data_IF_628127393146
#
_entry.id   IF_628127393146
#
_cell.length_a   1.000
_cell.length_b   1.000
_cell.length_c   1.000
_cell.angle_alpha   90.00
_cell.angle_beta   90.00
_cell.angle_gamma   90.00
#
_symmetry.space_group_name_H-M   'P 1'
#
loop_
_entity.id
_entity.type
_entity.pdbx_description
1 polymer ?
#
# COMPACT_ATOMS: atom_id res chain seq x y z
N UNK A 1 -18.24 11.79 -9.71
CA UNK A 1 -19.84 10.44 -9.25
C UNK A 1 -18.42 9.34 -9.75
N UNK A 2 -18.40 9.00 -8.28
CA UNK A 2 -17.31 7.48 -7.95
C UNK A 2 -18.40 6.57 -9.06
N UNK A 3 -17.93 5.99 -10.17
CA UNK A 3 -18.32 4.58 -11.06
C UNK A 3 -18.52 3.65 -10.01
N UNK A 4 -19.65 3.32 -9.70
CA UNK A 4 -19.65 2.18 -8.89
C UNK A 4 -19.38 0.80 -9.40
N UNK A 5 -18.12 0.41 -8.42
CA UNK A 5 -18.23 -1.19 -8.62
C UNK A 5 -18.65 -2.46 -8.36
N UNK A 6 -19.56 -3.20 -9.45
CA UNK A 6 -20.53 -3.85 -9.35
C UNK A 6 -19.96 -5.23 -8.03
N UNK A 7 -18.60 -5.23 -7.98
CA UNK A 7 -17.77 -6.19 -7.30
C UNK A 7 -17.75 -5.89 -5.55
N UNK A 8 -17.99 -4.37 -5.45
CA UNK A 8 -17.87 -3.88 -4.05
C UNK A 8 -19.20 -3.85 -3.67
N UNK A 9 -19.68 -3.71 -4.43
CA UNK A 9 -21.92 -3.38 -4.15
C UNK A 9 -22.09 -4.96 -3.90
N UNK A 10 -21.62 -5.95 -4.46
CA UNK A 10 -22.07 -7.42 -4.27
C UNK A 10 -21.57 -7.77 -3.02
N UNK A 11 -19.97 -7.55 -2.61
CA UNK A 11 -19.88 -7.66 -1.56
C UNK A 11 -20.58 -6.97 -0.14
N UNK A 12 -21.10 -5.93 -0.61
CA UNK A 12 -21.82 -5.51 0.77
C UNK A 12 -23.10 -5.90 0.69
N UNK A 13 -23.69 -6.17 -0.12
CA UNK A 13 -24.67 -6.81 -0.43
C UNK A 13 -24.87 -8.56 0.36
N UNK A 14 -23.62 -9.26 0.30
CA UNK A 14 -23.63 -10.35 1.13
C UNK A 14 -23.61 -10.16 2.35
N UNK A 15 -23.12 -9.19 3.21
CA UNK A 15 -22.80 -8.82 4.59
C UNK A 15 -24.29 -7.91 4.93
N UNK A 16 -25.16 -7.11 4.06
CA UNK A 16 -26.01 -6.24 4.64
C UNK A 16 -27.45 -7.24 4.70
N UNK A 17 -28.09 -7.01 5.38
CA UNK A 17 -29.22 -7.68 5.69
C UNK A 17 -30.57 -6.68 4.87
N UNK A 18 -30.32 -5.50 5.09
CA UNK A 18 -31.11 -4.44 4.30
C UNK A 18 -31.04 -4.58 2.60
N UNK A 19 -29.75 -4.79 2.56
CA UNK A 19 -29.57 -4.78 0.94
C UNK A 19 -29.23 -3.25 0.20
N UNK A 20 -28.79 -2.30 1.19
CA UNK A 20 -28.54 -1.07 1.12
C UNK A 20 -27.92 0.02 1.39
N UNK A 21 -27.32 -0.65 2.90
CA UNK A 21 -26.19 0.02 3.89
C UNK A 21 -25.72 -1.41 4.67
N UNK A 22 -24.23 -1.04 5.44
CA UNK A 22 -23.99 -1.81 6.46
C UNK A 22 -23.88 -1.13 7.70
N UNK A 23 -24.36 -1.19 8.44
CA UNK A 23 -24.56 -1.49 10.01
C UNK A 23 -23.23 -1.52 10.62
N UNK A 24 -23.12 -1.00 12.08
CA UNK A 24 -21.62 -1.39 12.85
C UNK A 24 -21.73 -3.01 13.11
N UNK A 25 -22.95 -3.24 13.42
CA UNK A 25 -22.68 -5.06 13.44
C UNK A 25 -22.07 -5.68 12.44
N UNK A 26 -22.53 -5.20 11.09
CA UNK A 26 -22.68 -5.77 9.82
C UNK A 26 -21.36 -5.87 8.72
N UNK A 27 -20.38 -4.25 9.50
CA UNK A 27 -19.12 -4.08 8.94
C UNK A 27 -18.01 -4.49 9.81
N UNK A 28 -18.29 -4.87 11.46
CA UNK A 28 -17.45 -5.39 12.42
C UNK A 28 -17.37 -7.10 11.88
N UNK A 29 -18.39 -7.48 11.43
CA UNK A 29 -18.48 -9.06 10.88
C UNK A 29 -17.40 -9.02 9.55
N UNK A 30 -17.50 -8.01 8.52
CA UNK A 30 -17.02 -8.41 7.14
C UNK A 30 -15.22 -7.84 7.40
N UNK A 31 -15.05 -7.08 8.32
CA UNK A 31 -13.60 -6.87 9.26
C UNK A 31 -13.41 -7.71 9.50
N UNK A 32 -14.27 -8.82 10.51
CA UNK A 32 -13.14 -10.24 11.06
C UNK A 32 -13.54 -11.00 10.10
N UNK A 33 -14.38 -11.17 9.48
CA UNK A 33 -14.41 -12.68 8.47
C UNK A 33 -13.65 -12.57 7.20
N UNK A 34 -13.80 -11.12 6.43
CA UNK A 34 -13.22 -11.15 5.21
C UNK A 34 -11.87 -10.20 5.19
N UNK A 35 -12.29 -9.71 6.19
CA UNK A 35 -10.70 -8.85 6.07
C UNK A 35 -9.97 -9.40 7.24
N UNK A 36 -10.02 -10.66 7.76
CA UNK A 36 -9.41 -11.46 9.06
C UNK A 36 -8.89 -10.79 9.71
N UNK A 37 -9.59 -9.31 10.22
CA UNK A 37 -9.24 -8.42 11.53
C UNK A 37 -9.51 -9.23 13.02
N UNK A 38 -8.26 -9.40 13.86
CA UNK A 38 -8.60 -9.71 14.77
C UNK A 38 -9.05 -8.93 16.20
N UNK A 39 -8.89 -8.09 16.10
CA UNK A 39 -9.66 -6.83 16.61
C UNK A 39 -10.18 -6.14 16.44
N UNK A 40 -11.57 -6.20 15.68
CA UNK A 40 -12.15 -5.41 15.68
C UNK A 40 -13.25 -4.50 17.09
N UNK A 41 -13.33 -3.57 17.19
CA UNK A 41 -14.12 -3.04 18.16
C UNK A 41 -15.12 -2.31 17.58
N UNK A 42 -16.33 -1.87 18.34
CA UNK A 42 -17.55 -1.21 17.99
C UNK A 42 -17.09 0.30 17.78
N UNK A 43 -15.76 0.73 18.82
CA UNK A 43 -15.73 2.22 18.91
C UNK A 43 -14.66 2.58 17.21
N UNK A 44 -13.98 1.61 16.63
CA UNK A 44 -13.16 1.43 15.56
C UNK A 44 -13.89 1.67 14.19
N UNK A 45 -15.14 0.68 14.72
CA UNK A 45 -15.73 0.48 13.39
C UNK A 45 -16.68 2.00 13.37
N UNK A 46 -17.09 2.89 14.36
CA UNK A 46 -17.64 3.87 14.45
C UNK A 46 -16.82 5.17 13.87
N UNK A 47 -15.85 4.50 14.16
CA UNK A 47 -14.77 5.99 13.55
C UNK A 47 -14.42 5.64 12.19
N UNK A 48 -14.48 4.57 11.44
CA UNK A 48 -14.39 3.92 10.07
C UNK A 48 -16.10 4.64 9.37
N UNK A 49 -17.09 4.90 10.17
CA UNK A 49 -18.74 5.43 9.63
C UNK A 49 -18.35 7.12 9.38
N UNK A 50 -17.86 7.26 11.04
CA UNK A 50 -17.48 9.03 10.86
C UNK A 50 -16.58 9.83 9.54
N UNK A 51 -15.55 8.94 9.46
CA UNK A 51 -14.43 9.08 8.65
C UNK A 51 -14.64 9.25 6.82
N UNK A 52 -15.45 7.65 6.57
CA UNK A 52 -15.84 7.36 5.51
C UNK A 52 -17.42 7.46 4.90
N UNK A 53 -18.14 7.92 5.34
CA UNK A 53 -19.61 8.06 5.07
C UNK A 53 -19.54 9.43 4.76
N UNK A 54 -20.62 9.63 3.65
CA UNK A 54 -20.65 10.99 2.99
C UNK A 54 -21.75 11.16 3.16
N UNK A 55 -22.87 10.99 3.55
CA UNK A 55 -24.52 11.23 4.06
C UNK A 55 -23.97 11.65 5.37
N UNK A 56 -24.55 12.47 5.77
CA UNK A 56 -24.38 13.03 7.53
C UNK A 56 -26.14 12.58 7.88
N UNK A 57 -26.76 11.96 7.37
CA UNK A 57 -27.84 10.62 7.81
C UNK A 57 -27.35 9.73 8.48
N UNK A 58 -26.86 9.20 7.41
CA UNK A 58 -26.14 7.97 7.55
C UNK A 58 -24.96 7.82 8.74
N UNK A 59 -24.29 8.67 8.75
CA UNK A 59 -23.41 9.12 9.80
C UNK A 59 -24.06 8.96 11.09
N UNK A 60 -25.41 9.99 11.28
CA UNK A 60 -26.43 10.49 12.25
C UNK A 60 -26.30 8.81 12.80
N UNK A 61 -26.99 7.87 11.99
CA UNK A 61 -27.88 6.67 12.02
C UNK A 61 -26.69 5.30 12.30
N UNK A 62 -25.68 6.06 12.06
CA UNK A 62 -24.59 4.56 12.61
C UNK A 62 -24.40 3.76 11.36
N UNK A 63 -24.32 3.88 10.03
CA UNK A 63 -24.68 3.09 8.41
C UNK A 63 -23.83 3.67 7.82
N UNK A 64 -22.98 2.45 6.72
CA UNK A 64 -22.11 2.91 6.07
C UNK A 64 -22.86 2.27 4.72
N UNK A 65 -22.81 3.81 3.70
CA UNK A 65 -23.42 3.30 2.41
C UNK A 65 -22.33 2.80 1.59
N UNK A 66 -22.93 2.23 0.35
CA UNK A 66 -21.64 2.25 -1.01
C UNK A 66 -20.81 2.81 -1.55
N UNK A 67 -20.62 4.45 -1.10
CA UNK A 67 -19.81 5.18 -1.46
C UNK A 67 -18.82 5.05 -0.44
N UNK A 68 -19.16 5.22 1.00
CA UNK A 68 -18.58 5.35 1.88
C UNK A 68 -17.24 3.81 1.95
N UNK A 69 -18.19 2.56 1.71
CA UNK A 69 -17.45 1.31 1.74
C UNK A 69 -16.57 1.40 0.43
N UNK A 70 -17.03 2.39 -0.68
CA UNK A 70 -15.85 2.09 -1.55
C UNK A 70 -14.84 2.63 -1.66
N UNK A 71 -14.78 3.76 -0.49
CA UNK A 71 -13.98 4.79 -0.15
C UNK A 71 -13.18 4.49 0.93
N UNK A 72 -13.84 3.46 2.15
CA UNK A 72 -13.03 2.61 2.82
C UNK A 72 -11.74 1.72 2.43
N UNK A 73 -12.81 0.54 1.24
CA UNK A 73 -12.27 -0.32 1.10
C UNK A 73 -10.89 0.35 -0.09
N UNK A 74 -10.54 1.54 -0.36
CA UNK A 74 -9.25 2.14 -1.14
C UNK A 74 -8.74 2.32 -0.25
N UNK A 75 -8.82 2.67 1.07
CA UNK A 75 -8.01 3.34 1.91
C UNK A 75 -7.18 3.09 2.80
N UNK A 76 -5.97 3.12 3.45
CA UNK A 76 -4.77 2.42 3.67
C UNK A 76 -4.98 1.88 5.04
N UNK A 77 -6.18 1.40 5.68
CA UNK A 77 -6.03 0.35 6.35
C UNK A 77 -6.73 -1.29 5.57
N UNK A 78 -6.95 -0.65 3.96
CA UNK A 78 -7.66 -2.19 3.38
C UNK A 78 -6.52 -1.85 2.75
N UNK A 79 -5.10 -1.89 2.58
CA UNK A 79 -3.87 -2.07 1.77
C UNK A 79 -3.91 -3.36 1.86
N UNK A 80 -3.06 -3.78 0.75
CA UNK A 80 -2.64 -5.10 0.80
C UNK A 80 -1.38 -5.37 1.29
N UNK A 81 -0.67 -4.44 1.18
CA UNK A 81 0.92 -4.06 2.08
C UNK A 81 0.55 -4.21 3.46
N UNK A 82 1.39 -4.87 4.77
CA UNK A 82 0.48 -4.69 5.97
C UNK A 82 1.40 -3.17 6.75
N UNK A 83 0.85 -2.29 7.35
CA UNK A 83 1.51 -0.89 7.32
C UNK A 83 2.03 -0.98 8.18
N UNK A 84 2.39 -1.99 9.22
CA UNK A 84 3.77 -2.69 9.78
C UNK A 84 4.75 -2.58 9.33
N UNK A 85 5.03 -2.94 8.16
CA UNK A 85 5.79 -3.10 7.10
C UNK A 85 6.55 -1.73 6.65
N UNK A 86 5.99 -0.66 7.21
CA UNK A 86 6.11 0.75 6.56
C UNK A 86 7.24 1.37 6.87
N UNK A 87 7.86 0.47 8.15
CA UNK A 87 8.97 1.44 8.69
C UNK A 87 9.85 -0.22 9.43
N UNK A 88 11.29 0.02 9.36
CA UNK A 88 12.01 -0.94 9.73
C UNK A 88 11.53 -1.44 10.98
N UNK A 89 11.25 -2.88 10.87
CA UNK A 89 10.52 -3.33 11.54
C UNK A 89 11.35 -5.13 12.36
N UNK A 90 12.42 -4.78 11.33
CA UNK A 90 13.25 -6.39 11.63
C UNK A 90 13.96 -6.14 12.50
N UNK A 91 15.26 -6.93 12.92
CA UNK A 91 16.45 -6.59 13.71
C UNK A 91 17.32 -6.41 12.98
N UNK A 92 18.00 -5.24 13.43
CA UNK A 92 19.52 -4.97 12.09
C UNK A 92 20.64 -4.74 12.97
N UNK A 93 21.19 -5.28 14.13
CA UNK A 93 22.09 -5.69 14.77
C UNK A 93 22.61 -7.37 14.36
N UNK A 94 21.86 -7.26 13.40
CA UNK A 94 22.07 -8.86 12.69
C UNK A 94 23.76 -8.71 12.05
N UNK A 95 24.98 -9.53 11.53
CA UNK A 95 25.81 -9.35 10.21
C UNK A 95 24.95 -9.06 9.28
N UNK A 96 26.06 -8.50 8.20
CA UNK A 96 25.39 -8.24 7.29
C UNK A 96 24.93 -8.99 6.03
N UNK A 97 25.54 -10.44 6.31
CA UNK A 97 25.32 -11.51 5.57
C UNK A 97 23.90 -12.09 5.80
N UNK A 98 23.34 -11.94 6.98
CA UNK A 98 21.70 -11.87 7.33
C UNK A 98 20.53 -11.32 6.75
N UNK A 99 21.02 -10.27 5.80
CA UNK A 99 20.06 -9.82 4.91
C UNK A 99 20.25 -9.54 3.35
N UNK A 100 18.72 -9.29 2.98
CA UNK A 100 18.95 -9.12 1.35
C UNK A 100 19.26 -7.64 1.63
N UNK A 101 20.09 -7.19 0.47
CA UNK A 101 20.36 -6.37 0.12
C UNK A 101 19.92 -5.01 -1.20
N UNK A 102 19.10 -4.74 -1.18
CA UNK A 102 19.00 -4.09 -2.77
C UNK A 102 20.08 -3.60 -2.97
N UNK A 103 20.65 -4.20 -4.22
CA UNK A 103 21.76 -3.71 -5.29
C UNK A 103 21.64 -3.51 -7.05
N UNK A 104 22.23 -2.63 -7.08
CA UNK A 104 22.28 -2.19 -8.29
C UNK A 104 23.53 -2.85 -9.02
N UNK A 105 23.38 -3.02 -10.50
CA UNK A 105 24.32 -3.31 -11.50
C UNK A 105 24.68 -2.63 -12.36
N UNK A 106 25.66 -2.23 -13.16
CA UNK A 106 26.27 -1.00 -13.64
C UNK A 106 24.90 0.10 -13.81
N UNK A 107 25.42 0.88 -12.30
CA UNK A 107 24.72 1.55 -11.98
C UNK A 107 24.61 2.99 -13.00
N UNK A 108 25.68 3.21 -13.50
CA UNK A 108 25.99 4.30 -13.82
C UNK A 108 25.09 4.42 -15.53
N UNK A 109 24.50 3.41 -16.00
CA UNK A 109 23.94 2.80 -17.47
C UNK A 109 22.40 3.59 -17.13
N UNK A 110 22.14 4.12 -18.37
CA UNK A 110 20.54 4.75 -18.47
C UNK A 110 19.79 3.67 -19.06
N UNK A 111 20.30 2.45 -19.51
CA UNK A 111 19.52 1.58 -21.06
C UNK A 111 20.44 0.31 -20.79
N UNK A 112 20.17 0.00 -22.31
CA UNK A 112 20.88 -1.18 -22.43
C UNK A 112 22.60 -1.68 -22.21
N UNK A 113 23.04 -2.49 -22.05
CA UNK A 113 24.64 -2.88 -21.67
C UNK A 113 25.56 -1.99 -23.25
N UNK A 114 25.30 -2.18 -24.04
CA UNK A 114 26.08 -1.74 -25.26
C UNK A 114 25.83 -0.38 -25.74
N UNK A 115 24.70 0.14 -25.91
CA UNK A 115 24.74 1.89 -26.46
C UNK A 115 24.18 2.38 -25.56
N UNK A 116 23.69 2.28 -24.78
CA UNK A 116 23.32 3.14 -23.86
C UNK A 116 24.40 4.13 -22.95
N UNK A 117 23.84 5.65 -22.57
CA UNK A 117 24.63 6.13 -22.17
C UNK A 117 25.22 6.02 -20.74
N UNK A 118 26.48 6.14 -20.06
CA UNK A 118 26.64 6.58 -18.70
C UNK A 118 26.42 8.11 -18.61
N UNK A 119 25.16 7.87 -17.16
CA UNK A 119 24.86 9.06 -16.08
C UNK A 119 25.06 9.35 -15.34
N UNK A 120 25.47 10.06 -14.09
CA UNK A 120 25.73 9.99 -13.01
C UNK A 120 24.11 10.48 -12.22
N UNK A 121 23.43 10.76 -13.13
CA UNK A 121 21.77 11.14 -12.16
C UNK A 121 21.36 9.37 -12.21
N UNK A 122 21.91 8.41 -12.92
CA UNK A 122 21.13 7.21 -12.36
C UNK A 122 21.55 6.58 -11.23
N UNK A 123 22.88 7.17 -10.54
CA UNK A 123 23.36 6.98 -9.55
C UNK A 123 22.31 7.53 -8.13
N UNK A 124 21.85 8.33 -8.44
CA UNK A 124 20.98 9.15 -7.27
C UNK A 124 19.51 8.75 -7.69
N UNK A 125 18.83 8.25 -8.94
CA UNK A 125 17.38 7.98 -9.11
C UNK A 125 17.68 6.24 -8.07
N UNK A 126 18.69 5.89 -8.33
CA UNK A 126 18.55 4.04 -7.50
C UNK A 126 18.58 3.98 -6.15
N UNK A 127 19.27 5.33 -5.72
CA UNK A 127 19.64 5.64 -4.10
C UNK A 127 18.15 6.31 -3.68
N UNK A 128 17.51 6.79 -4.52
CA UNK A 128 16.38 7.59 -3.90
C UNK A 128 14.99 6.02 -4.23
N UNK A 129 15.29 5.10 -5.11
CA UNK A 129 14.51 4.14 -4.75
C UNK A 129 14.83 2.76 -3.98
N UNK A 130 15.83 3.10 -3.03
CA UNK A 130 16.21 2.05 -1.71
C UNK A 130 17.04 1.60 -2.03
N UNK A 131 18.07 1.58 -3.11
CA UNK A 131 19.72 0.51 -3.50
C UNK A 131 20.29 1.36 -2.38
N UNK A 132 21.01 0.46 -2.04
CA UNK A 132 22.18 0.18 -1.03
C UNK A 132 23.64 -0.26 -1.36
N UNK A 133 23.25 -0.78 -2.36
CA UNK A 133 24.86 -0.54 -3.10
C UNK A 133 24.79 -0.69 -4.43
N UNK A 134 25.91 -0.31 -4.87
CA UNK A 134 25.99 0.23 -6.07
C UNK A 134 27.09 0.54 -6.78
N UNK A 135 27.11 0.09 -8.22
CA UNK A 135 28.34 -0.59 -9.02
C UNK A 135 29.17 1.00 -9.44
N UNK A 136 30.51 1.18 -9.32
CA UNK A 136 31.29 2.23 -10.21
C UNK A 136 32.20 1.55 -11.21
N UNK A 137 31.99 1.72 -12.19
CA UNK A 137 32.86 2.04 -13.50
C UNK A 137 34.42 2.89 -13.29
N UNK A 138 35.70 3.11 -12.96
CA UNK A 138 36.50 3.35 -13.07
C UNK A 138 37.42 3.00 -14.72
N UNK A 139 37.01 4.20 -15.18
CA UNK A 139 38.08 3.93 -16.58
C UNK A 139 39.33 4.73 -16.31
N UNK A 140 40.23 4.43 -17.37
CA UNK A 140 41.16 5.07 -17.43
C UNK A 140 41.72 6.18 -18.52
N UNK A 141 41.26 7.18 -18.36
CA UNK A 141 41.23 8.12 -19.29
C UNK A 141 42.56 7.75 -20.51
N UNK A 142 44.02 7.41 -19.68
CA UNK A 142 44.63 7.15 -20.55
C UNK A 142 45.24 5.87 -21.41
N UNK A 143 44.10 5.09 -21.49
CA UNK A 143 43.86 3.77 -22.41
C UNK A 143 43.13 3.50 -23.52
N UNK A 144 42.57 4.93 -23.77
CA UNK A 144 41.27 5.09 -25.02
C UNK A 144 42.48 5.96 -26.24
N UNK A 145 43.17 5.04 -26.87
CA UNK A 145 43.81 5.44 -27.99
C UNK A 145 42.91 5.61 -29.13
#
# INVERSE_FOLDING_TARGET
MMSLRRDLFLLMMAYSDRKDHLTVEELANFLHIEQKMTNVTPEYVAEIIEKFEVSEENKQSGVLGIDGFTSFMRSPPCDIFNPLHHEVNQDMEQPLCNYFIASSHNTYLTGDQLLSHSKTDMYAWVLQSGCRCVEGMRMDPNLIH
#
